data_IF_619313562742
#
_entry.id   IF_619313562742
#
_cell.length_a   1.000
_cell.length_b   1.000
_cell.length_c   1.000
_cell.angle_alpha   90.00
_cell.angle_beta   90.00
_cell.angle_gamma   90.00
#
_symmetry.space_group_name_H-M   'P 1'
#
loop_
_entity.id
_entity.type
_entity.pdbx_description
1 polymer ?
#
# COMPACT_ATOMS: atom_id res chain seq x y z
N UNK A 1 -1.34 12.49 1.81
CA UNK A 1 -1.23 12.55 2.81
C UNK A 1 -0.46 11.57 3.91
N UNK A 2 0.79 11.68 4.47
CA UNK A 2 1.14 10.40 4.90
C UNK A 2 0.78 10.35 5.79
N UNK A 3 -0.42 9.32 6.70
CA UNK A 3 -0.64 9.12 8.04
C UNK A 3 0.56 8.29 8.30
N UNK A 4 1.96 9.04 9.48
CA UNK A 4 3.10 8.55 9.77
C UNK A 4 2.66 6.96 10.48
N UNK A 5 3.15 6.35 10.40
CA UNK A 5 3.51 4.85 11.24
C UNK A 5 4.39 4.79 12.49
N UNK A 6 5.29 5.73 12.08
CA UNK A 6 6.39 5.99 13.22
C UNK A 6 5.93 6.57 14.58
N UNK A 7 6.70 5.59 15.57
CA UNK A 7 6.68 5.58 16.97
C UNK A 7 6.04 7.16 17.78
N UNK A 8 5.37 7.94 16.60
CA UNK A 8 4.79 9.11 17.51
C UNK A 8 2.95 9.28 17.12
N UNK A 9 2.24 9.26 18.03
CA UNK A 9 1.20 8.80 18.17
C UNK A 9 0.21 10.63 17.63
N UNK A 10 -0.20 10.05 16.37
CA UNK A 10 -0.36 11.58 15.55
C UNK A 10 -1.74 11.15 16.65
N UNK A 11 -1.35 12.79 17.49
CA UNK A 11 -3.12 12.80 18.21
C UNK A 11 -4.27 12.75 17.07
N UNK A 12 -5.47 11.87 16.78
CA UNK A 12 -6.68 12.28 16.22
C UNK A 12 -6.92 13.24 15.50
N UNK A 13 -6.73 14.50 16.41
CA UNK A 13 -7.12 15.59 15.83
C UNK A 13 -6.49 16.30 15.15
N UNK A 14 -5.02 16.03 14.95
CA UNK A 14 -4.03 16.34 14.09
C UNK A 14 -4.52 15.70 12.37
N UNK A 15 -4.87 14.62 12.26
CA UNK A 15 -5.25 14.10 11.34
C UNK A 15 -6.53 14.82 11.21
N UNK A 16 -7.55 15.31 12.07
CA UNK A 16 -8.73 15.44 11.26
C UNK A 16 -8.92 16.72 10.82
N UNK A 17 -8.27 17.91 11.75
CA UNK A 17 -7.85 18.87 11.03
C UNK A 17 -7.11 19.12 9.31
N UNK A 18 -6.13 18.44 9.60
CA UNK A 18 -5.64 18.14 8.13
C UNK A 18 -6.98 17.54 7.08
N UNK A 19 -7.48 16.88 7.33
CA UNK A 19 -8.38 16.59 6.46
C UNK A 19 -9.70 16.92 6.32
N UNK A 20 -9.95 18.21 6.88
CA UNK A 20 -10.93 19.16 7.01
C UNK A 20 -10.56 20.17 6.02
N UNK A 21 -8.97 21.25 6.01
CA UNK A 21 -8.46 22.02 5.27
C UNK A 21 -7.88 21.09 3.96
N UNK A 22 -8.41 19.85 3.80
CA UNK A 22 -8.20 19.44 2.54
C UNK A 22 -9.55 19.14 2.38
N UNK A 23 -10.42 18.85 2.43
CA UNK A 23 -12.27 18.87 2.34
C UNK A 23 -12.51 20.03 1.73
N UNK A 24 -12.47 21.17 2.84
CA UNK A 24 -12.69 22.85 2.38
C UNK A 24 -12.14 23.46 1.30
N UNK A 25 -10.55 22.59 0.66
CA UNK A 25 -9.80 23.48 -0.41
C UNK A 25 -10.57 22.97 -1.69
N UNK A 26 -11.38 21.72 -1.28
CA UNK A 26 -11.47 21.03 -2.62
C UNK A 26 -13.07 21.93 -3.02
N UNK A 27 -13.72 21.75 -1.59
CA UNK A 27 -15.39 22.50 -2.15
C UNK A 27 -15.34 23.68 -2.07
N UNK A 28 -14.44 24.15 -2.04
CA UNK A 28 -13.88 26.17 -2.41
C UNK A 28 -13.22 26.18 -4.05
N UNK A 29 -12.83 25.09 -4.23
CA UNK A 29 -12.33 24.88 -5.71
C UNK A 29 -13.45 24.74 -6.75
N UNK A 30 -13.32 25.73 -8.14
CA UNK A 30 -13.91 25.05 -8.81
C UNK A 30 -14.07 24.04 -9.99
N UNK A 31 -13.77 22.88 -9.06
CA UNK A 31 -13.54 21.39 -9.51
C UNK A 31 -15.11 20.81 -8.86
N UNK A 32 -14.89 21.28 -7.76
CA UNK A 32 -16.18 20.88 -7.11
C UNK A 32 -17.52 21.68 -7.52
N UNK A 33 -18.62 21.37 -8.57
CA UNK A 33 -19.66 22.77 -8.63
C UNK A 33 -20.56 22.59 -7.52
N UNK A 34 -20.42 23.34 -7.02
CA UNK A 34 -21.38 23.26 -5.72
C UNK A 34 -21.65 22.40 -4.58
N UNK A 35 -20.58 21.31 -4.44
CA UNK A 35 -20.98 20.06 -3.94
C UNK A 35 -20.02 19.44 -2.71
N UNK A 36 -20.98 18.81 -1.19
CA UNK A 36 -20.27 18.83 -0.33
C UNK A 36 -19.58 17.32 -0.63
N UNK A 37 -18.32 17.06 0.01
CA UNK A 37 -18.02 15.48 0.22
C UNK A 37 -18.71 14.89 1.46
N UNK A 38 -19.47 14.09 0.88
CA UNK A 38 -19.94 12.94 1.70
C UNK A 38 -19.40 11.15 2.11
N UNK A 39 -18.78 11.19 1.52
CA UNK A 39 -17.82 10.17 1.06
C UNK A 39 -16.40 10.21 1.27
N UNK A 40 -15.78 9.19 1.01
CA UNK A 40 -13.55 9.37 0.82
C UNK A 40 -13.73 7.75 0.59
N UNK A 41 -12.77 7.67 -0.07
CA UNK A 41 -12.12 5.95 -0.14
C UNK A 41 -11.12 6.21 0.50
N UNK A 42 -10.12 5.12 1.23
CA UNK A 42 -9.21 5.05 1.95
C UNK A 42 -7.93 4.14 2.21
N UNK A 43 -6.90 5.22 1.34
CA UNK A 43 -5.92 4.25 0.96
C UNK A 43 -5.01 3.48 2.38
N UNK A 44 -4.85 2.64 2.08
CA UNK A 44 -3.68 1.72 3.34
C UNK A 44 -2.78 1.23 3.21
N UNK A 45 -1.69 1.85 3.52
CA UNK A 45 -0.42 1.72 3.30
C UNK A 45 0.33 1.85 5.02
N UNK A 46 1.65 1.57 4.80
CA UNK A 46 2.80 1.82 5.68
C UNK A 46 3.11 -0.14 6.87
N UNK A 47 3.79 0.22 7.59
CA UNK A 47 4.52 -1.15 8.08
C UNK A 47 3.32 -1.78 8.66
N UNK A 48 2.23 -1.43 8.74
CA UNK A 48 1.54 -2.81 9.66
C UNK A 48 0.78 -3.35 8.33
N UNK A 49 0.82 -3.39 7.23
CA UNK A 49 0.69 -4.12 5.98
C UNK A 49 1.20 -5.43 5.77
N UNK A 50 0.49 -6.08 5.97
CA UNK A 50 1.40 -7.91 5.77
C UNK A 50 0.62 -8.40 4.28
N UNK A 51 1.33 -9.54 3.76
CA UNK A 51 0.77 -10.16 2.66
C UNK A 51 1.00 -11.80 3.20
N UNK A 52 0.08 -12.49 3.50
CA UNK A 52 0.34 -13.88 3.40
C UNK A 52 -0.35 -15.05 2.62
N UNK A 53 0.13 -15.99 2.18
CA UNK A 53 -0.49 -16.68 1.09
C UNK A 53 -1.40 -17.70 1.94
N UNK A 54 -2.71 -17.96 1.67
CA UNK A 54 -3.23 -18.62 1.97
C UNK A 54 -3.83 -19.86 0.65
N UNK A 55 -4.22 -20.64 0.99
CA UNK A 55 -4.80 -21.68 -0.34
C UNK A 55 -6.00 -22.52 0.43
N UNK A 56 -7.48 -22.02 -0.23
CA UNK A 56 -8.66 -22.63 0.22
C UNK A 56 -9.36 -23.20 -0.81
N UNK A 57 -9.87 -24.51 -0.96
CA UNK A 57 -10.40 -25.28 -1.70
C UNK A 57 -12.15 -25.36 -1.32
N UNK A 58 -12.88 -25.64 -2.16
CA UNK A 58 -13.81 -26.50 -2.09
C UNK A 58 -15.09 -27.24 -2.85
N UNK A 59 -15.28 -28.60 -2.32
CA UNK A 59 -15.85 -29.67 -2.94
C UNK A 59 -17.23 -29.00 -3.64
N UNK A 60 -18.03 -29.44 -4.71
CA UNK A 60 -18.81 -29.08 -5.03
C UNK A 60 -20.01 -30.43 -5.22
N UNK A 61 -21.50 -30.66 -4.51
CA UNK A 61 -21.83 -31.86 -4.69
C UNK A 61 -21.71 -32.09 -6.08
N UNK A 62 -21.82 -31.83 -7.57
CA UNK A 62 -21.30 -32.41 -8.49
C UNK A 62 -20.70 -32.09 -9.26
N UNK A 63 -20.37 -32.02 -10.53
CA UNK A 63 -19.66 -31.36 -11.98
C UNK A 63 -20.63 -30.22 -12.58
N UNK A 64 -20.52 -29.16 -12.13
CA UNK A 64 -20.85 -28.06 -12.51
C UNK A 64 -20.40 -26.66 -13.12
N UNK A 65 -21.29 -25.73 -12.89
CA UNK A 65 -20.32 -24.28 -13.86
C UNK A 65 -20.14 -23.96 -12.77
N UNK A 66 -18.75 -23.41 -12.20
CA UNK A 66 -18.17 -22.41 -12.07
C UNK A 66 -18.67 -20.73 -11.62
N UNK A 67 -19.06 -20.29 -10.91
CA UNK A 67 -19.66 -19.29 -10.67
C UNK A 67 -19.31 -17.58 -10.38
N UNK A 68 -19.23 -16.77 -10.56
CA UNK A 68 -18.55 -15.70 -9.40
C UNK A 68 -19.09 -16.13 -8.18
N UNK A 69 -19.71 -16.38 -7.61
CA UNK A 69 -20.20 -16.61 -5.77
C UNK A 69 -19.38 -17.46 -6.01
N UNK A 70 -19.29 -18.71 -6.53
CA UNK A 70 -18.39 -19.68 -5.87
C UNK A 70 -16.48 -18.86 -5.70
N UNK A 71 -16.05 -17.69 -6.54
CA UNK A 71 -15.16 -17.33 -6.37
C UNK A 71 -15.20 -16.74 -5.03
N UNK A 72 -16.63 -15.86 -4.64
CA UNK A 72 -16.46 -14.73 -3.38
C UNK A 72 -16.58 -15.67 -2.13
N UNK A 73 -17.16 -16.90 -2.32
CA UNK A 73 -17.19 -18.35 -0.98
C UNK A 73 -15.47 -18.48 -1.16
N UNK A 74 -14.80 -18.76 -1.48
CA UNK A 74 -13.36 -18.86 -1.70
C UNK A 74 -12.26 -17.94 -1.33
N UNK A 75 -12.89 -16.71 -1.62
CA UNK A 75 -12.36 -15.15 -0.80
C UNK A 75 -13.00 -15.42 0.77
N UNK A 76 -14.16 -15.50 0.66
CA UNK A 76 -14.80 -15.45 2.61
C UNK A 76 -13.86 -16.12 3.11
N UNK A 77 -13.68 -18.05 2.82
CA UNK A 77 -12.40 -18.94 2.81
C UNK A 77 -11.45 -18.30 3.57
N UNK A 78 -10.92 -17.38 2.67
CA UNK A 78 -9.58 -17.28 2.34
C UNK A 78 -8.95 -16.17 3.58
N UNK A 79 -10.46 -15.24 3.74
CA UNK A 79 -10.79 -14.17 5.15
C UNK A 79 -10.68 -14.87 6.09
N UNK A 80 -11.42 -15.62 6.40
CA UNK A 80 -11.52 -16.81 7.76
C UNK A 80 -9.96 -17.75 8.06
N UNK A 81 -9.53 -17.97 7.06
CA UNK A 81 -8.11 -18.49 7.50
C UNK A 81 -7.12 -17.94 7.84
N UNK A 82 -7.39 -16.17 7.70
CA UNK A 82 -6.24 -15.58 7.82
C UNK A 82 -5.98 -15.40 9.51
N UNK A 83 -4.51 -14.60 9.89
CA UNK A 83 -4.34 -14.36 11.22
C UNK A 83 -5.84 -13.63 11.62
N UNK A 84 -6.65 -13.84 12.69
CA UNK A 84 -8.09 -13.30 13.32
C UNK A 84 -7.62 -12.14 14.19
N UNK A 85 -5.99 -11.94 14.40
CA UNK A 85 -5.63 -10.25 15.16
C UNK A 85 -5.96 -9.57 14.44
N UNK A 86 -5.31 -9.69 12.91
CA UNK A 86 -5.50 -8.37 11.97
C UNK A 86 -6.96 -8.28 10.78
N UNK A 87 -6.48 -6.70 10.74
CA UNK A 87 -7.69 -6.88 9.77
C UNK A 87 -7.73 -6.69 8.82
N UNK A 88 -8.41 -7.69 7.80
CA UNK A 88 -8.42 -8.16 6.56
C UNK A 88 -8.38 -6.69 5.34
N UNK A 89 -7.68 -5.99 4.71
CA UNK A 89 -7.72 -5.45 3.93
C UNK A 89 -7.96 -5.19 2.19
N UNK A 90 -7.51 -6.99 2.12
CA UNK A 90 -7.24 -7.16 0.82
C UNK A 90 -7.93 -8.61 0.85
N UNK A 91 -8.54 -8.94 -0.52
CA UNK A 91 -7.74 -11.08 -0.84
C UNK A 91 -7.78 -10.91 -2.54
N UNK A 92 -6.86 -11.04 -2.85
CA UNK A 92 -5.95 -11.26 -3.88
C UNK A 92 -5.86 -12.73 -4.57
N UNK A 93 -6.97 -13.30 -5.36
CA UNK A 93 -6.34 -14.17 -6.49
C UNK A 93 -5.26 -14.47 -7.08
N UNK A 94 -4.19 -15.52 -6.48
CA UNK A 94 -2.68 -15.63 -7.33
C UNK A 94 -3.06 -16.59 -8.55
N UNK A 95 -3.87 -17.50 -8.25
CA UNK A 95 -4.01 -18.72 -8.53
C UNK A 95 -5.60 -19.46 -8.27
N UNK A 96 -5.84 -19.88 -9.55
CA UNK A 96 -7.03 -21.38 -9.36
C UNK A 96 -6.72 -22.45 -9.50
N UNK A 97 -7.38 -23.52 -9.11
CA UNK A 97 -7.10 -24.79 -9.81
C UNK A 97 -8.75 -25.64 -10.11
N UNK A 98 -8.90 -25.85 -11.09
CA UNK A 98 -10.69 -26.91 -11.27
C UNK A 98 -9.56 -28.14 -11.60
N UNK A 99 -10.62 -29.31 -10.67
CA UNK A 99 -10.52 -30.42 -10.32
C UNK A 99 -8.76 -30.85 -10.95
N UNK A 100 -7.89 -30.23 -9.69
CA UNK A 100 -6.27 -30.04 -9.77
C UNK A 100 -5.84 -29.46 -11.27
N UNK A 101 -6.12 -28.77 -12.13
CA UNK A 101 -6.04 -28.44 -13.25
C UNK A 101 -5.57 -26.88 -13.17
N UNK A 102 -4.62 -26.22 -12.70
CA UNK A 102 -4.35 -24.77 -12.67
C UNK A 102 -5.08 -23.78 -14.10
N UNK A 103 -5.70 -22.73 -14.00
CA UNK A 103 -6.52 -21.60 -14.62
C UNK A 103 -6.18 -20.46 -14.39
N UNK A 104 -5.99 -19.23 -14.66
CA UNK A 104 -6.14 -18.03 -14.58
C UNK A 104 -7.60 -17.56 -14.19
N UNK A 105 -8.65 -17.89 -15.03
CA UNK A 105 -9.88 -17.51 -14.51
C UNK A 105 -10.78 -19.04 -14.63
N UNK A 106 -11.05 -19.34 -13.82
CA UNK A 106 -12.06 -20.54 -13.44
C UNK A 106 -13.72 -19.94 -14.04
N UNK A 107 -14.22 -18.87 -13.98
CA UNK A 107 -15.67 -19.18 -13.87
C UNK A 107 -15.83 -18.94 -15.47
N UNK A 108 -16.99 -19.96 -15.55
CA UNK A 108 -17.62 -20.10 -17.04
C UNK A 108 -17.12 -21.84 -16.88
N UNK A 109 -16.09 -22.35 -16.32
CA UNK A 109 -15.78 -23.80 -16.48
C UNK A 109 -16.31 -24.38 -15.38
N UNK A 110 -16.82 -25.78 -16.21
CA UNK A 110 -17.27 -27.42 -15.61
C UNK A 110 -16.28 -27.71 -14.10
N UNK A 111 -16.63 -28.22 -13.56
CA UNK A 111 -15.85 -29.01 -12.33
C UNK A 111 -16.56 -29.34 -10.92
N UNK A 112 -15.63 -29.93 -10.60
CA UNK A 112 -16.30 -30.99 -9.22
C UNK A 112 -15.65 -30.13 -7.85
N UNK A 113 -14.25 -29.76 -7.93
CA UNK A 113 -13.08 -29.55 -6.85
C UNK A 113 -12.90 -27.75 -7.65
N UNK A 114 -12.83 -26.57 -6.52
CA UNK A 114 -12.51 -25.66 -7.00
C UNK A 114 -11.52 -25.20 -5.86
N UNK A 115 -10.02 -24.94 -5.82
CA UNK A 115 -8.95 -24.60 -5.29
C UNK A 115 -8.54 -22.97 -5.98
N UNK A 116 -8.18 -22.07 -4.58
CA UNK A 116 -7.72 -21.14 -4.90
C UNK A 116 -6.16 -21.04 -4.00
N UNK A 117 -5.02 -20.19 -4.71
CA UNK A 117 -4.34 -19.77 -3.67
C UNK A 117 -4.14 -18.30 -3.41
N UNK A 118 -4.56 -18.00 -2.72
CA UNK A 118 -4.97 -16.23 -2.42
C UNK A 118 -3.77 -15.39 -1.48
N UNK A 119 -3.32 -14.52 -1.96
CA UNK A 119 -2.71 -13.27 -0.94
C UNK A 119 -3.60 -12.66 -0.47
N UNK A 120 -3.47 -12.94 1.31
CA UNK A 120 -4.27 -11.96 2.22
C UNK A 120 -3.46 -10.56 2.62
N UNK A 121 -4.09 -10.18 2.28
CA UNK A 121 -3.46 -8.85 2.88
C UNK A 121 -4.56 -8.18 4.03
N UNK A 122 -3.31 -7.83 5.26
CA UNK A 122 -4.09 -7.50 6.51
C UNK A 122 -3.42 -6.46 6.56
N UNK A 123 -3.82 -5.61 8.11
CA UNK A 123 -3.59 -4.14 8.55
C UNK A 123 -3.68 -4.46 10.19
N UNK A 124 -2.99 -4.14 11.10
CA UNK A 124 -3.65 -3.82 12.24
C UNK A 124 -4.72 -3.14 12.95
N UNK A 125 -5.91 -3.97 13.49
CA UNK A 125 -7.26 -3.59 13.58
C UNK A 125 -7.03 -1.64 14.09
N UNK A 126 -6.16 -1.42 15.07
CA UNK A 126 -6.15 -0.32 15.57
C UNK A 126 -6.05 0.64 14.37
N UNK A 127 -5.33 0.43 13.12
CA UNK A 127 -5.87 1.81 12.29
C UNK A 127 -7.09 1.82 11.50
N UNK A 128 -7.74 1.08 11.09
CA UNK A 128 -9.08 1.16 11.01
C UNK A 128 -10.03 2.02 12.04
N UNK A 129 -9.79 1.63 13.07
CA UNK A 129 -10.81 1.88 13.91
C UNK A 129 -10.58 3.36 14.29
N UNK A 130 -9.37 4.01 14.24
CA UNK A 130 -8.55 4.71 14.13
C UNK A 130 -8.97 6.27 13.01
N UNK A 131 -9.03 5.57 11.71
CA UNK A 131 -9.52 6.03 10.83
C UNK A 131 -11.18 6.18 10.92
N UNK A 132 -11.70 5.12 11.07
CA UNK A 132 -13.37 5.63 11.47
C UNK A 132 -13.27 6.36 12.34
N UNK A 133 -13.28 6.19 13.65
CA UNK A 133 -13.08 7.53 14.52
C UNK A 133 -12.75 8.99 13.59
N UNK A 134 -11.58 9.16 13.03
CA UNK A 134 -11.97 10.63 12.61
C UNK A 134 -12.54 10.76 11.81
N UNK A 135 -13.03 9.84 10.52
CA UNK A 135 -13.54 10.52 9.49
C UNK A 135 -14.82 10.31 9.84
N UNK A 136 -15.44 9.35 10.58
CA UNK A 136 -17.21 8.83 10.28
C UNK A 136 -17.45 9.84 11.29
N UNK A 137 -16.95 9.37 12.64
CA UNK A 137 -17.55 10.03 14.46
C UNK A 137 -17.17 11.24 14.22
N UNK A 138 -15.97 11.92 13.45
CA UNK A 138 -15.35 13.47 14.30
C UNK A 138 -15.82 13.99 12.33
N UNK A 139 -15.65 13.78 11.31
CA UNK A 139 -15.77 14.45 10.25
C UNK A 139 -17.35 14.02 9.62
N UNK A 140 -18.29 13.12 10.34
CA UNK A 140 -19.09 12.62 9.43
C UNK A 140 -19.19 12.38 8.42
N UNK A 141 -18.05 12.22 7.68
CA UNK A 141 -17.95 11.28 6.54
C UNK A 141 -17.93 9.78 6.61
N UNK A 142 -18.64 9.59 4.94
CA UNK A 142 -18.43 7.89 5.27
C UNK A 142 -17.16 7.23 4.39
N UNK A 143 -17.17 6.55 5.02
CA UNK A 143 -15.70 5.51 4.17
C UNK A 143 -16.48 4.45 3.10
N UNK A 144 -16.14 4.88 2.00
CA UNK A 144 -16.65 3.96 1.02
C UNK A 144 -16.25 2.39 0.84
N UNK A 145 -15.10 2.47 1.07
CA UNK A 145 -13.97 1.50 0.73
C UNK A 145 -12.58 1.96 1.55
N UNK A 146 -11.90 0.82 1.65
CA UNK A 146 -10.44 0.67 2.08
C UNK A 146 -9.70 0.31 0.91
N UNK A 147 -8.35 1.33 0.20
CA UNK A 147 -7.94 0.62 -0.63
C UNK A 147 -6.75 0.38 -0.55
N UNK A 148 -5.69 -0.69 -1.22
CA UNK A 148 -4.77 -0.84 -0.27
C UNK A 148 -3.38 -0.24 -1.05
N UNK A 149 -2.69 0.47 -0.63
CA UNK A 149 -2.27 1.69 -1.53
C UNK A 149 -0.99 1.64 -2.24
N UNK A 150 -0.27 0.00 -2.21
CA UNK A 150 0.53 -0.28 -3.02
C UNK A 150 0.07 -0.90 -4.07
N UNK A 151 -1.05 -1.73 -4.18
CA UNK A 151 -1.79 -2.33 -5.08
C UNK A 151 -2.24 -1.34 -6.49
N UNK A 152 -3.05 -0.28 -5.66
CA UNK A 152 -3.25 1.12 -6.54
C UNK A 152 -2.31 1.20 -7.60
N UNK A 153 -0.92 1.82 -6.50
CA UNK A 153 0.09 2.41 -7.41
C UNK A 153 0.60 1.52 -8.07
N UNK A 154 0.89 0.26 -7.96
CA UNK A 154 1.46 -0.40 -8.77
C UNK A 154 0.55 -0.80 -10.18
N UNK A 155 -0.98 -0.55 -9.77
CA UNK A 155 -1.65 -0.73 -11.35
C UNK A 155 -1.53 0.49 -11.79
N UNK A 156 -1.33 1.15 -11.85
CA UNK A 156 -0.79 2.83 -12.20
C UNK A 156 0.42 2.95 -13.03
N UNK A 157 1.26 2.50 -12.74
CA UNK A 157 2.72 2.37 -13.03
C UNK A 157 3.15 1.23 -13.60
N UNK A 158 3.01 0.19 -12.97
CA UNK A 158 3.13 -1.05 -13.97
C UNK A 158 2.45 -1.55 -15.24
N UNK A 159 2.66 -1.94 -15.82
CA UNK A 159 2.41 -2.47 -17.22
C UNK A 159 1.70 -4.18 -17.25
N UNK A 160 0.37 -4.27 -18.13
CA UNK A 160 -0.01 -6.04 -17.51
C UNK A 160 1.01 -6.96 -18.09
N UNK A 161 1.92 -6.81 -18.44
CA UNK A 161 2.59 -7.51 -19.02
C UNK A 161 4.32 -7.67 -17.49
N UNK A 162 4.15 -6.63 -17.09
CA UNK A 162 5.37 -6.83 -15.90
C UNK A 162 4.67 -6.71 -15.11
N UNK A 163 3.20 -7.23 -14.56
CA UNK A 163 2.55 -7.80 -13.30
C UNK A 163 2.27 -9.18 -13.79
N UNK A 164 2.64 -9.65 -15.00
CA UNK A 164 2.28 -11.18 -15.25
C UNK A 164 3.49 -11.80 -15.24
N UNK A 165 4.45 -11.61 -15.88
CA UNK A 165 5.86 -12.13 -16.38
C UNK A 165 6.72 -12.33 -14.83
N UNK A 166 6.46 -11.05 -14.14
CA UNK A 166 7.32 -11.00 -12.74
C UNK A 166 7.61 -9.42 -12.62
N UNK A 167 7.53 -8.69 -11.57
CA UNK A 167 8.33 -7.90 -11.36
C UNK A 167 8.63 -7.60 -9.85
N UNK A 168 9.52 -6.48 -9.93
CA UNK A 168 9.58 -5.77 -8.10
C UNK A 168 9.39 -4.66 -8.04
N UNK A 169 8.47 -4.42 -7.59
CA UNK A 169 7.42 -2.23 -7.32
C UNK A 169 8.51 -1.98 -5.89
N UNK A 170 8.96 -1.17 -6.23
CA UNK A 170 9.29 -0.48 -5.14
C UNK A 170 8.72 1.00 -4.84
N UNK A 171 8.29 1.65 -3.62
CA UNK A 171 7.69 2.86 -3.31
C UNK A 171 8.35 3.15 -2.78
N UNK A 172 9.73 4.32 -2.85
CA UNK A 172 10.27 5.02 -1.92
C UNK A 172 9.93 5.84 -1.22
N UNK A 173 9.20 6.13 0.38
CA UNK A 173 8.49 7.26 0.62
C UNK A 173 9.62 8.09 1.65
N UNK A 174 8.69 8.94 2.43
CA UNK A 174 9.97 9.53 3.29
C UNK A 174 9.91 9.07 4.41
N UNK A 175 8.93 8.01 4.90
CA UNK A 175 9.73 7.49 6.42
C UNK A 175 9.86 5.46 6.33
N UNK A 176 9.06 5.25 4.81
CA UNK A 176 8.79 3.97 4.91
C UNK A 176 9.59 4.13 3.41
N UNK A 177 10.25 2.13 3.09
CA UNK A 177 9.75 2.13 1.60
C UNK A 177 9.29 1.13 1.72
N UNK A 178 7.95 0.39 0.56
CA UNK A 178 7.42 -0.39 0.56
C UNK A 178 7.60 -0.99 -1.01
N UNK A 179 8.05 -2.45 -0.87
CA UNK A 179 8.32 -3.80 -1.62
C UNK A 179 7.56 -4.75 -1.94
N UNK A 180 6.62 -4.31 -3.06
CA UNK A 180 5.92 -5.15 -3.28
C UNK A 180 6.76 -6.13 -5.08
N UNK A 181 6.11 -7.36 -5.14
CA UNK A 181 6.83 -8.79 -6.09
C UNK A 181 5.48 -9.29 -6.44
N UNK A 182 5.31 -8.66 -7.57
CA UNK A 182 4.23 -9.51 -8.50
C UNK A 182 4.49 -10.63 -9.39
N UNK A 183 3.59 -11.62 -10.02
CA UNK A 183 3.58 -12.38 -10.62
C UNK A 183 2.54 -12.85 -10.70
N UNK A 184 2.12 -13.37 -12.32
CA UNK A 184 0.88 -13.71 -12.35
C UNK A 184 -0.70 -13.13 -12.32
N UNK A 185 -0.19 -11.67 -12.11
CA UNK A 185 -1.43 -10.19 -11.91
C UNK A 185 -1.54 -10.26 -10.54
N UNK A 186 -0.48 -10.82 -9.28
CA UNK A 186 -1.16 -11.00 -8.27
C UNK A 186 0.11 -10.50 -7.62
N UNK A 187 0.01 -10.29 -6.14
CA UNK A 187 0.86 -9.64 -5.24
C UNK A 187 1.23 -11.03 -4.99
N UNK A 188 2.80 -11.72 -4.91
CA UNK A 188 3.11 -12.76 -4.70
C UNK A 188 3.83 -12.32 -2.99
N UNK A 189 4.53 -11.38 -3.03
CA UNK A 189 5.07 -11.09 -1.35
C UNK A 189 4.77 -9.25 -1.49
N UNK A 190 4.68 -8.65 -0.32
CA UNK A 190 5.00 -7.23 0.09
C UNK A 190 5.25 -6.92 1.91
N UNK A 191 5.97 -5.83 1.79
CA UNK A 191 6.58 -5.44 2.60
C UNK A 191 7.07 -4.29 2.86
N UNK A 192 6.94 -3.79 4.06
CA UNK A 192 6.91 -1.90 4.04
C UNK A 192 8.53 -2.00 5.42
N UNK A 193 9.24 -1.35 4.86
CA UNK A 193 10.67 -0.97 5.79
C UNK A 193 10.40 0.36 6.18
N UNK A 194 11.05 0.19 7.91
CA UNK A 194 10.83 1.25 8.28
C UNK A 194 12.04 2.18 8.18
N UNK A 195 12.25 2.49 6.72
CA UNK A 195 13.43 3.08 6.20
C UNK A 195 13.01 4.27 5.04
N UNK A 196 13.36 5.33 5.32
CA UNK A 196 12.90 6.27 3.61
C UNK A 196 13.71 7.19 3.50
N UNK A 197 13.49 8.24 2.65
CA UNK A 197 14.10 9.73 2.55
C UNK A 197 14.62 10.65 3.52
N UNK A 198 13.57 10.54 4.53
CA UNK A 198 14.04 11.00 5.77
C UNK A 198 15.17 10.95 6.61
N UNK A 199 15.86 9.20 6.55
CA UNK A 199 16.55 9.03 6.87
C UNK A 199 18.01 9.41 6.55
N UNK A 200 18.09 10.09 5.35
CA UNK A 200 19.31 10.37 4.60
C UNK A 200 18.95 12.34 5.84
N UNK A 201 17.68 12.54 5.97
CA UNK A 201 17.23 14.41 6.12
C UNK A 201 18.06 14.18 8.08
N UNK A 202 17.91 13.04 8.40
CA UNK A 202 18.24 12.51 9.87
C UNK A 202 20.09 12.82 9.95
N UNK A 203 20.23 11.98 8.94
CA UNK A 203 21.55 12.09 8.84
C UNK A 203 22.67 13.18 8.89
N UNK A 204 21.62 13.73 7.54
CA UNK A 204 22.74 15.27 7.95
C UNK A 204 22.65 16.37 8.67
N UNK A 205 21.47 16.08 9.84
CA UNK A 205 20.89 16.37 11.11
C UNK A 205 21.98 16.67 11.92
N UNK A 206 22.94 15.27 12.48
CA UNK A 206 24.05 15.02 13.07
C UNK A 206 25.31 15.62 12.45
N UNK A 207 25.03 16.37 11.65
CA UNK A 207 26.40 17.55 11.07
C UNK A 207 25.65 18.75 12.08
N UNK A 208 25.12 18.81 12.80
CA UNK A 208 24.69 19.97 13.56
C UNK A 208 23.71 20.91 12.05
N UNK A 209 23.09 20.09 11.33
CA UNK A 209 22.11 21.28 10.57
C UNK A 209 20.83 20.99 11.21
N UNK A 210 20.17 22.16 11.18
CA UNK A 210 18.69 22.42 11.43
C UNK A 210 17.47 21.32 10.50
N UNK A 211 16.45 20.24 11.17
CA UNK A 211 15.89 19.78 9.68
C UNK A 211 15.54 19.88 8.44
N UNK A 212 14.75 21.36 8.81
CA UNK A 212 14.92 22.17 7.34
C UNK A 212 15.72 22.30 6.18
N UNK A 213 17.02 23.04 7.07
CA UNK A 213 18.39 22.99 5.88
C UNK A 213 18.95 21.67 5.74
N UNK A 214 18.93 20.64 6.44
CA UNK A 214 19.24 19.38 6.46
C UNK A 214 18.57 18.61 4.83
N UNK A 215 16.85 18.63 4.96
CA UNK A 215 16.20 18.89 3.76
C UNK A 215 16.39 19.26 2.36
N UNK A 216 16.78 20.66 2.32
CA UNK A 216 17.03 21.50 1.66
C UNK A 216 18.21 21.14 0.68
N UNK A 217 19.17 20.65 1.62
CA UNK A 217 20.38 19.97 1.03
C UNK A 217 20.50 18.77 0.51
N UNK A 218 19.74 18.02 1.16
CA UNK A 218 19.65 16.87 0.80
C UNK A 218 18.67 16.93 -1.21
N UNK A 219 17.87 18.09 -0.78
CA UNK A 219 16.98 17.60 -2.42
C UNK A 219 18.07 18.75 -3.37
N UNK A 220 18.74 19.05 -2.89
CA UNK A 220 19.58 20.09 -4.08
C UNK A 220 20.91 19.89 -4.75
N UNK A 221 21.80 18.92 -3.26
CA UNK A 221 22.83 18.69 -3.26
C UNK A 221 22.85 16.80 -3.16
N UNK A 222 21.96 16.61 -3.52
CA UNK A 222 21.97 14.88 -2.99
C UNK A 222 22.03 14.16 -4.10
N UNK A 223 22.94 13.05 -4.14
CA UNK A 223 23.42 12.36 -4.82
C UNK A 223 23.25 10.66 -4.81
N UNK A 224 22.61 10.10 -5.42
CA UNK A 224 22.86 8.31 -4.83
C UNK A 224 23.67 7.74 -6.27
N UNK A 225 24.29 8.54 -7.22
CA UNK A 225 25.13 7.39 -8.03
C UNK A 225 26.86 7.50 -7.51
N UNK A 226 26.99 6.75 -8.04
CA UNK A 226 28.41 6.34 -7.89
C UNK A 226 29.75 7.86 -7.79
N UNK A 227 30.14 8.40 -7.28
CA UNK A 227 31.47 9.45 -7.87
C UNK A 227 32.50 8.56 -8.95
N UNK A 228 31.61 8.79 -10.34
CA UNK A 228 32.57 8.84 -11.25
C UNK A 228 32.48 10.23 -11.78
N UNK A 229 33.68 10.87 -11.61
CA UNK A 229 33.71 12.33 -12.51
C UNK A 229 33.82 13.58 -10.91
N UNK A 230 34.32 14.58 -11.16
CA UNK A 230 35.01 15.63 -10.43
C UNK A 230 33.34 15.41 -9.28
N UNK A 231 33.88 15.49 -8.40
CA UNK A 231 32.62 16.36 -7.17
C UNK A 231 32.06 17.33 -7.36
N UNK A 232 30.92 17.63 -7.31
CA UNK A 232 30.24 19.07 -7.40
C UNK A 232 30.48 19.46 -6.30
N UNK A 233 31.21 20.98 -6.53
CA UNK A 233 31.09 21.55 -5.06
C UNK A 233 29.78 21.58 -3.89
N UNK A 234 29.76 21.27 -3.04
CA UNK A 234 29.04 21.06 -2.37
C UNK A 234 28.11 22.67 -1.44
N UNK A 235 27.09 22.46 -1.52
CA UNK A 235 26.37 24.12 -0.91
C UNK A 235 27.41 24.43 0.38
N UNK A 236 27.35 25.25 0.51
CA UNK A 236 28.38 25.65 2.18
C UNK A 236 29.66 25.35 2.32
N UNK A 237 30.29 24.24 1.18
CA UNK A 237 31.79 24.11 1.50
C UNK A 237 31.62 22.67 1.79
N UNK A 238 30.73 21.87 1.63
CA UNK A 238 30.27 20.44 2.25
C UNK A 238 30.51 19.66 0.54
N UNK A 239 31.69 18.59 0.73
CA UNK A 239 31.13 18.06 -0.46
C UNK A 239 30.10 16.80 -0.26
N UNK A 240 29.34 16.92 -1.37
CA UNK A 240 28.52 15.90 -1.70
C UNK A 240 28.43 14.88 -0.92
N UNK A 241 27.38 14.53 -0.13
CA UNK A 241 27.42 13.18 0.88
C UNK A 241 27.35 11.88 -0.17
N UNK A 242 28.21 10.78 -0.91
CA UNK A 242 27.89 10.22 -1.61
C UNK A 242 28.03 8.75 -0.55
N UNK A 243 26.19 8.27 -0.83
CA UNK A 243 25.47 7.06 0.33
C UNK A 243 25.60 6.11 -0.92
N UNK A 244 26.63 5.03 -1.23
CA UNK A 244 27.28 4.16 -1.35
C UNK A 244 27.27 2.93 -0.82
N UNK A 245 26.53 2.72 0.64
CA UNK A 245 26.31 1.81 1.58
C UNK A 245 24.58 2.09 2.39
N UNK A 246 23.73 1.06 1.35
CA UNK A 246 22.68 0.96 1.91
C UNK A 246 22.53 -0.87 1.42
#
# INVERSE_FOLDING_TARGET
MCIRDSYGCIQNIDVSKAIERVCERLESSSALQEGTITGVYVALGGRSLRSDMVTVATELPAEMEITPAIIEDLKAKARAASDASRDVAAVVPVRFTVDNKTQANPVGTFGQSVGARMAVLTCAPQIKRMLRRVIEERLGMKIQDYIVRPLAEAALVLTDDERRLGCMFVDFGAETTTVAIFKNDAPAYLVTLPMGSRNITIDLTSLNYIEERAEEIKRISGNAMPAEGPRRPGVDGIDSVSYTHL
#
